data_IF_961219949889
#
_entry.id   IF_961219949889
#
_cell.length_a   1.000
_cell.length_b   1.000
_cell.length_c   1.000
_cell.angle_alpha   90.00
_cell.angle_beta   90.00
_cell.angle_gamma   90.00
#
_symmetry.space_group_name_H-M   'P 1'
#
loop_
_entity.id
_entity.type
_entity.pdbx_description
1 polymer ?
#
# COMPACT_ATOMS: atom_id res chain seq x y z
N UNK A 1 -9.78 -14.91 -16.72
CA UNK A 1 -9.74 -13.94 -15.83
C UNK A 1 -8.88 -13.05 -16.19
N UNK A 2 -9.04 -11.50 -16.85
CA UNK A 2 -8.28 -10.93 -16.85
C UNK A 2 -7.81 -9.57 -16.32
N UNK A 3 -6.28 -10.02 -16.47
CA UNK A 3 -5.52 -9.13 -15.56
C UNK A 3 -5.04 -7.52 -15.91
N UNK A 4 -4.91 -6.56 -15.10
CA UNK A 4 -4.69 -5.57 -15.62
C UNK A 4 -3.38 -4.64 -15.03
N UNK A 5 -2.61 -4.72 -15.68
CA UNK A 5 -1.10 -4.16 -15.21
C UNK A 5 -0.66 -2.94 -15.64
N UNK A 6 -0.80 -1.70 -14.28
CA UNK A 6 -0.67 -0.55 -14.53
C UNK A 6 0.33 -0.20 -13.70
N UNK A 7 1.75 0.19 -14.91
CA UNK A 7 3.12 0.71 -14.04
C UNK A 7 3.03 2.00 -14.63
N UNK A 8 4.18 2.06 -14.10
CA UNK A 8 4.56 4.09 -13.96
C UNK A 8 5.69 5.04 -12.89
N UNK A 9 5.67 5.93 -13.34
CA UNK A 9 7.11 6.34 -12.58
C UNK A 9 6.52 7.55 -11.79
N UNK A 10 7.40 7.47 -10.49
CA UNK A 10 6.68 8.55 -9.12
C UNK A 10 7.21 9.96 -8.55
N UNK A 11 7.31 11.03 -9.11
CA UNK A 11 8.69 12.07 -8.44
C UNK A 11 7.92 12.11 -7.15
N UNK A 12 8.87 12.76 -5.82
CA UNK A 12 8.92 13.34 -5.27
C UNK A 12 9.05 14.39 -5.08
N UNK A 13 7.68 15.31 -5.46
CA UNK A 13 7.62 16.76 -5.23
C UNK A 13 8.14 17.53 -4.07
N UNK A 14 8.58 16.48 -2.69
CA UNK A 14 8.85 17.03 -1.52
C UNK A 14 9.70 15.66 -0.77
N UNK A 15 10.00 15.80 0.11
CA UNK A 15 10.68 15.12 0.88
C UNK A 15 9.99 13.82 1.18
N UNK A 16 10.15 12.16 1.30
CA UNK A 16 9.43 11.38 1.41
C UNK A 16 10.11 10.63 2.65
N UNK A 17 8.96 10.74 3.83
CA UNK A 17 9.14 9.39 5.05
C UNK A 17 8.46 8.61 4.98
N UNK A 18 9.01 7.55 5.16
CA UNK A 18 8.96 6.12 5.18
C UNK A 18 9.81 4.96 6.21
N UNK A 19 8.88 4.80 7.28
CA UNK A 19 9.94 3.91 8.41
C UNK A 19 10.18 3.02 8.31
N UNK A 20 11.63 1.96 8.58
CA UNK A 20 11.66 0.74 8.49
C UNK A 20 12.12 0.58 9.92
N UNK A 21 13.68 1.15 9.95
CA UNK A 21 14.08 1.32 11.17
C UNK A 21 14.23 1.99 12.49
N UNK A 22 13.84 2.26 13.49
CA UNK A 22 14.06 3.27 14.41
C UNK A 22 15.41 2.69 15.29
N UNK A 23 16.89 3.20 15.28
CA UNK A 23 18.24 3.50 16.43
C UNK A 23 17.63 4.46 17.12
N UNK A 24 17.25 4.40 18.37
CA UNK A 24 17.26 5.34 19.05
C UNK A 24 16.22 6.61 18.90
N UNK A 25 16.40 7.74 18.40
CA UNK A 25 15.54 8.92 18.28
C UNK A 25 15.61 9.09 16.49
N UNK A 26 16.57 8.31 15.75
CA UNK A 26 16.27 8.29 14.72
C UNK A 26 15.70 7.28 13.87
N UNK A 27 15.14 7.82 13.22
CA UNK A 27 13.93 7.04 12.45
C UNK A 27 14.71 7.00 10.79
N UNK A 28 15.02 5.91 10.28
CA UNK A 28 15.96 5.88 8.61
C UNK A 28 14.55 5.28 7.70
N UNK A 29 15.15 5.96 6.63
CA UNK A 29 14.31 5.48 5.32
C UNK A 29 14.00 3.77 5.28
N UNK A 30 12.93 3.17 5.07
CA UNK A 30 12.83 1.80 4.77
C UNK A 30 13.79 1.25 3.78
N UNK A 31 14.84 0.04 3.81
CA UNK A 31 15.79 0.16 2.84
C UNK A 31 15.52 -1.59 2.90
N UNK A 32 16.18 -1.78 1.74
CA UNK A 32 15.93 -3.24 1.43
C UNK A 32 16.88 -3.67 0.26
N UNK A 33 17.60 -4.44 0.77
CA UNK A 33 18.94 -5.48 0.32
C UNK A 33 18.62 -5.84 -1.20
N UNK A 34 19.60 -5.52 -2.14
CA UNK A 34 19.10 -5.90 -3.82
C UNK A 34 20.97 -5.96 -4.36
N UNK A 35 20.51 -7.37 -4.68
CA UNK A 35 21.64 -8.19 -5.29
C UNK A 35 22.46 -6.82 -6.45
N UNK A 36 23.72 -6.99 -6.46
CA UNK A 36 23.94 -5.62 -7.89
C UNK A 36 24.29 -6.88 -8.69
N UNK A 37 24.79 -6.87 -10.12
CA UNK A 37 25.71 -7.36 -11.39
C UNK A 37 26.52 -8.12 -10.80
N UNK A 38 27.96 -7.65 -9.81
CA UNK A 38 28.52 -8.42 -9.67
C UNK A 38 28.35 -9.22 -8.63
N UNK A 39 27.23 -9.35 -7.78
CA UNK A 39 27.15 -10.35 -6.99
C UNK A 39 27.18 -10.05 -5.26
N UNK A 40 27.53 -8.59 -5.27
CA UNK A 40 27.40 -8.06 -4.16
C UNK A 40 25.84 -7.36 -3.45
N UNK A 41 26.17 -6.89 -2.48
CA UNK A 41 24.70 -6.21 -1.96
C UNK A 41 24.70 -4.83 -1.52
N UNK A 42 23.64 -4.11 -2.06
CA UNK A 42 23.26 -2.79 -1.13
C UNK A 42 21.82 -2.67 -1.11
N UNK A 43 21.94 -1.46 0.16
CA UNK A 43 20.90 -1.25 1.19
C UNK A 43 20.35 0.02 0.47
N UNK A 44 18.92 -0.81 -0.15
CA UNK A 44 18.55 0.67 -1.40
C UNK A 44 16.84 1.31 -0.35
N UNK A 45 17.08 2.27 -0.61
CA UNK A 45 15.35 3.26 -0.23
C UNK A 45 14.08 2.92 -1.11
N UNK A 46 13.19 2.07 0.11
CA UNK A 46 11.99 1.92 -0.74
C UNK A 46 10.79 2.42 -0.57
N UNK A 47 9.57 2.51 -0.78
CA UNK A 47 8.32 2.84 -0.67
C UNK A 47 7.58 1.32 -0.83
N UNK A 48 7.06 0.62 0.44
CA UNK A 48 6.61 -0.19 0.04
C UNK A 48 5.08 -0.68 -0.47
N UNK A 49 4.93 -1.68 -1.17
CA UNK A 49 3.24 -1.72 -1.56
C UNK A 49 2.49 -1.78 -0.48
N UNK A 50 2.63 -1.96 0.67
CA UNK A 50 1.57 -1.64 1.55
C UNK A 50 1.30 -0.56 1.81
N UNK A 51 2.16 0.51 2.01
CA UNK A 51 2.03 1.52 2.02
C UNK A 51 1.46 2.65 1.44
N UNK A 52 1.60 2.01 0.06
CA UNK A 52 0.92 2.94 -1.02
C UNK A 52 -0.14 2.36 -1.16
N UNK A 53 -0.71 0.66 -0.80
CA UNK A 53 -1.90 0.45 -0.86
C UNK A 53 -2.83 1.00 0.35
N UNK A 54 -2.45 0.93 1.48
CA UNK A 54 -2.90 1.86 2.69
C UNK A 54 -3.68 3.06 1.95
N UNK A 55 -2.56 4.41 1.49
CA UNK A 55 -2.84 5.53 0.40
C UNK A 55 -4.01 5.61 0.05
N UNK A 56 -3.97 4.22 -1.21
CA UNK A 56 -4.89 4.45 -1.92
C UNK A 56 -6.17 3.54 -1.66
N UNK A 57 -6.47 3.50 -0.11
CA UNK A 57 -7.36 2.35 0.11
C UNK A 57 -7.99 3.48 1.29
N UNK A 58 -7.24 4.71 1.97
CA UNK A 58 -7.84 5.72 2.54
C UNK A 58 -8.63 6.60 1.63
N UNK A 59 -7.86 7.31 0.56
CA UNK A 59 -8.23 7.75 -0.33
C UNK A 59 -9.22 7.08 -0.89
N UNK A 60 -9.35 6.28 -1.55
CA UNK A 60 -10.62 5.70 -1.92
C UNK A 60 -11.86 5.53 -1.13
N UNK A 61 -11.41 5.24 0.48
CA UNK A 61 -12.40 5.02 1.45
C UNK A 61 -13.09 6.53 1.40
N UNK A 62 -12.18 7.37 1.93
CA UNK A 62 -13.05 9.01 2.13
C UNK A 62 -13.57 9.08 0.89
N UNK A 63 -13.02 9.17 -0.66
CA UNK A 63 -14.20 9.29 -1.49
C UNK A 63 -15.57 8.95 -1.88
N UNK A 64 -15.67 7.47 -1.64
CA UNK A 64 -16.42 6.68 -1.76
C UNK A 64 -17.38 7.23 -0.46
N UNK A 65 -17.19 7.10 0.69
CA UNK A 65 -17.80 8.01 1.98
C UNK A 65 -18.51 9.38 1.65
N UNK A 66 -18.19 10.35 1.11
CA UNK A 66 -18.17 11.49 0.94
C UNK A 66 -19.24 11.52 -0.01
N UNK A 67 -18.85 10.80 -1.20
CA UNK A 67 -20.34 10.58 -2.36
C UNK A 67 -21.40 10.00 -1.88
N UNK A 68 -21.46 8.66 -0.62
CA UNK A 68 -22.31 8.40 0.11
C UNK A 68 -23.07 9.32 0.82
N UNK A 69 -22.70 10.93 1.19
CA UNK A 69 -23.44 11.79 1.94
C UNK A 69 -22.49 11.63 3.50
N UNK A 70 -21.58 10.45 4.00
CA UNK A 70 -21.53 10.66 5.40
C UNK A 70 -20.36 11.80 5.03
N UNK A 71 -19.92 12.38 6.65
CA UNK A 71 -19.52 13.70 6.70
C UNK A 71 -18.01 13.62 6.95
N UNK A 72 -17.17 13.48 5.79
CA UNK A 72 -15.57 13.28 5.90
C UNK A 72 -15.33 14.82 5.64
N UNK A 73 -14.65 15.10 6.84
CA UNK A 73 -13.76 16.19 6.95
C UNK A 73 -12.56 15.57 5.86
N UNK A 74 -11.76 16.48 5.03
CA UNK A 74 -10.61 16.13 3.99
C UNK A 74 -9.39 16.49 4.65
N UNK A 75 -9.48 17.63 5.58
CA UNK A 75 -8.17 18.30 5.95
C UNK A 75 -7.71 17.30 7.26
N UNK A 76 -8.65 16.56 8.25
CA UNK A 76 -8.33 15.74 9.94
C UNK A 76 -8.67 14.18 9.02
N UNK A 77 -9.10 13.85 8.14
CA UNK A 77 -9.49 12.74 8.05
C UNK A 77 -10.83 11.99 8.49
N UNK A 78 -11.20 12.88 9.53
CA UNK A 78 -12.58 12.84 10.54
C UNK A 78 -13.62 11.83 9.42
N UNK A 79 -14.43 10.90 9.49
CA UNK A 79 -15.63 10.64 9.06
C UNK A 79 -16.37 10.45 10.33
N UNK A 80 -17.75 11.06 9.87
CA UNK A 80 -18.91 11.13 11.31
C UNK A 80 -19.90 10.06 10.33
N UNK A 81 -20.78 9.63 11.24
CA UNK A 81 -22.08 8.55 11.16
C UNK A 81 -21.40 6.91 10.35
N UNK A 82 -20.38 6.88 10.77
CA UNK A 82 -19.68 5.07 10.83
C UNK A 82 -19.54 4.73 12.40
N UNK A 83 -19.55 3.58 12.42
CA UNK A 83 -19.20 3.01 14.07
C UNK A 83 -17.67 2.72 13.95
N UNK A 84 -17.06 2.59 15.07
CA UNK A 84 -15.70 2.33 15.24
C UNK A 84 -15.49 0.77 14.60
N UNK A 85 -15.76 0.29 14.54
CA UNK A 85 -15.45 -1.42 14.05
C UNK A 85 -15.37 -0.97 12.19
N UNK A 86 -16.78 -0.36 12.08
CA UNK A 86 -16.81 -0.13 10.65
C UNK A 86 -15.44 0.71 10.26
N UNK A 87 -15.09 1.46 10.70
CA UNK A 87 -13.92 2.88 10.88
C UNK A 87 -12.91 1.69 10.56
N UNK A 88 -12.82 1.06 11.22
CA UNK A 88 -11.43 0.16 11.26
C UNK A 88 -11.16 -0.61 9.98
N UNK A 89 -12.46 -1.20 9.84
CA UNK A 89 -12.87 -2.03 8.92
C UNK A 89 -12.28 -1.46 7.76
N UNK A 90 -12.95 -0.74 6.84
CA UNK A 90 -12.71 0.66 5.92
C UNK A 90 -10.78 0.79 5.94
N UNK A 91 -10.65 1.36 6.52
CA UNK A 91 -9.42 2.02 6.81
C UNK A 91 -8.08 0.76 6.67
N UNK A 92 -8.04 -0.05 7.79
CA UNK A 92 -7.51 -0.60 8.57
C UNK A 92 -7.52 -2.26 7.89
N UNK A 93 -8.59 -2.47 7.09
CA UNK A 93 -8.35 -3.44 6.78
C UNK A 93 -9.11 -4.27 8.18
N UNK A 94 -9.49 -3.61 9.09
CA UNK A 94 -10.32 -5.07 10.36
C UNK A 94 -9.03 -5.55 10.86
N UNK A 95 -10.12 -5.88 11.93
CA UNK A 95 -9.05 -6.59 13.16
C UNK A 95 -9.44 -8.22 12.84
N UNK A 96 -8.70 -9.18 13.01
CA UNK A 96 -8.87 -10.84 12.97
C UNK A 96 -9.22 -10.67 14.52
N UNK A 97 -10.69 -11.34 14.52
CA UNK A 97 -11.38 -11.67 16.10
C UNK A 97 -11.38 -13.44 16.18
N UNK A 98 -10.64 -13.59 17.68
CA UNK A 98 -11.01 -15.10 17.79
C UNK A 98 -12.13 -15.71 18.35
N UNK A 99 -12.78 -16.27 17.10
CA UNK A 99 -13.94 -17.07 16.93
C UNK A 99 -13.57 -18.28 17.62
N UNK A 100 -14.14 -18.89 18.63
CA UNK A 100 -14.02 -20.07 18.71
C UNK A 100 -14.39 -21.34 18.23
N UNK A 101 -15.07 -21.08 17.04
CA UNK A 101 -15.54 -21.76 16.06
C UNK A 101 -15.28 -21.73 14.81
N UNK A 102 -15.22 -23.30 14.20
CA UNK A 102 -15.18 -23.55 12.49
C UNK A 102 -15.87 -22.70 11.76
N UNK A 103 -15.63 -21.18 11.46
CA UNK A 103 -16.41 -20.81 10.43
C UNK A 103 -15.30 -20.53 9.50
N UNK A 104 -15.53 -21.22 8.44
CA UNK A 104 -15.53 -21.21 7.23
C UNK A 104 -16.18 -20.01 6.60
N UNK A 105 -14.69 -19.45 5.67
CA UNK A 105 -15.39 -17.85 4.92
C UNK A 105 -16.77 -18.29 4.72
N UNK A 106 -17.75 -17.68 4.74
CA UNK A 106 -19.28 -17.72 4.30
C UNK A 106 -18.73 -16.93 2.90
N UNK A 107 -18.88 -17.84 2.14
CA UNK A 107 -18.49 -17.40 0.28
C UNK A 107 -19.83 -16.03 0.22
N UNK A 108 -21.18 -16.37 0.43
CA UNK A 108 -21.92 -15.78 0.19
C UNK A 108 -21.56 -14.57 1.23
N UNK A 109 -21.29 -14.20 2.33
CA UNK A 109 -20.97 -12.99 3.25
C UNK A 109 -19.62 -12.35 2.66
N UNK A 110 -18.68 -12.96 2.26
CA UNK A 110 -17.63 -12.47 1.22
C UNK A 110 -18.05 -11.92 -0.30
N UNK A 111 -19.25 -12.72 -0.75
CA UNK A 111 -20.20 -12.32 -2.04
C UNK A 111 -20.50 -10.81 -1.67
N UNK A 112 -21.37 -10.76 -0.81
CA UNK A 112 -22.24 -9.51 -0.42
C UNK A 112 -21.33 -8.33 -0.07
N UNK A 113 -20.39 -8.55 1.03
CA UNK A 113 -19.35 -7.26 1.30
C UNK A 113 -18.55 -6.46 -0.21
N UNK A 114 -18.25 -7.91 -0.80
CA UNK A 114 -17.56 -7.07 -1.95
C UNK A 114 -18.44 -6.55 -3.42
N UNK A 115 -19.62 -6.63 -3.29
CA UNK A 115 -21.32 -6.48 -4.14
C UNK A 115 -21.15 -5.04 -3.63
N UNK A 116 -21.16 -5.20 -2.26
CA UNK A 116 -21.80 -3.62 -1.47
C UNK A 116 -20.61 -2.91 -1.29
N UNK A 117 -19.01 -3.07 -1.54
CA UNK A 117 -18.33 -2.01 -1.22
C UNK A 117 -16.92 -2.14 -1.96
N UNK A 118 -17.07 -2.10 -3.30
CA UNK A 118 -16.15 -2.57 -4.35
C UNK A 118 -14.51 -2.16 -4.19
N UNK A 119 -14.10 -1.06 -3.11
CA UNK A 119 -13.14 -0.91 -2.35
C UNK A 119 -12.69 -1.74 -1.63
N UNK A 120 -13.39 -2.60 -0.88
CA UNK A 120 -13.37 -3.94 -0.27
C UNK A 120 -12.71 -5.24 -0.86
N UNK A 121 -13.51 -5.08 -2.44
CA UNK A 121 -13.25 -6.15 -3.15
C UNK A 121 -12.12 -6.22 -3.25
N UNK A 122 -11.36 -4.92 -3.91
CA UNK A 122 -10.02 -4.34 -4.60
C UNK A 122 -9.00 -4.63 -3.40
N UNK A 123 -9.28 -4.34 -1.77
CA UNK A 123 -8.39 -4.56 -1.11
C UNK A 123 -8.18 -5.45 -0.28
N UNK A 124 -9.23 -5.84 0.16
CA UNK A 124 -9.28 -6.85 1.02
C UNK A 124 -9.77 -6.31 2.04
N UNK A 125 -9.68 -7.55 3.00
CA UNK A 125 -9.82 -6.85 4.84
C UNK A 125 -10.24 -8.38 5.45
N UNK A 126 -9.72 -8.17 6.75
CA UNK A 126 -10.04 -9.55 7.89
C UNK A 126 -12.12 -9.05 8.48
N UNK A 127 -12.06 -10.26 7.98
CA UNK A 127 -13.38 -10.16 8.26
C UNK A 127 -13.64 -11.55 9.08
N UNK A 128 -13.86 -11.02 10.89
CA UNK A 128 -14.15 -12.44 11.72
C UNK A 128 -12.83 -12.83 11.98
N UNK A 129 -12.74 -14.52 11.65
CA UNK A 129 -11.59 -15.45 12.53
C UNK A 129 -10.65 -15.19 10.42
N UNK A 130 -11.07 -14.85 9.43
CA UNK A 130 -10.30 -14.85 7.91
C UNK A 130 -10.04 -13.70 7.36
N UNK A 131 -9.63 -13.51 6.34
CA UNK A 131 -8.58 -12.74 5.85
C UNK A 131 -9.33 -13.13 4.55
N UNK A 132 -10.03 -12.24 4.03
CA UNK A 132 -10.79 -11.78 2.38
C UNK A 132 -9.53 -11.45 1.25
N UNK A 133 -8.92 -11.93 0.90
CA UNK A 133 -8.01 -11.48 -0.36
C UNK A 133 -8.40 -10.24 -1.29
N UNK A 134 -7.72 -9.40 -1.17
CA UNK A 134 -8.19 -8.11 -2.39
C UNK A 134 -7.34 -8.62 -3.84
N UNK A 135 -8.37 -7.73 -4.73
CA UNK A 135 -7.70 -8.33 -6.24
C UNK A 135 -6.59 -7.47 -6.48
N UNK A 136 -6.70 -6.00 -6.33
CA UNK A 136 -5.65 -5.18 -6.28
C UNK A 136 -3.81 -6.16 -5.73
N UNK A 137 -3.17 -6.20 -6.60
CA UNK A 137 -1.39 -6.41 -6.23
C UNK A 137 -0.62 -5.45 -6.57
N UNK A 138 -0.31 -4.42 -5.31
CA UNK A 138 0.42 -3.06 -5.37
C UNK A 138 2.02 -3.19 -5.07
N UNK A 139 2.93 -3.19 -6.21
CA UNK A 139 4.13 -3.56 -5.96
C UNK A 139 4.94 -1.81 -5.02
N UNK A 140 6.40 -2.21 -4.53
CA UNK A 140 7.16 -1.72 -4.56
C UNK A 140 7.14 -0.32 -4.72
N UNK A 141 7.51 0.78 -4.93
CA UNK A 141 8.31 1.93 -5.50
C UNK A 141 9.64 1.69 -5.56
N UNK A 142 10.16 1.84 -6.37
CA UNK A 142 11.91 1.54 -6.80
C UNK A 142 12.28 2.78 -6.87
N UNK A 143 13.49 3.38 -6.54
CA UNK A 143 14.37 4.76 -7.05
C UNK A 143 15.04 4.23 -8.12
N UNK A 144 14.64 4.67 -9.49
CA UNK A 144 14.95 4.61 -10.23
C UNK A 144 16.58 5.83 -9.82
N UNK A 145 17.48 4.98 -10.01
CA UNK A 145 19.25 5.34 -9.94
C UNK A 145 20.40 4.41 -10.53
N UNK A 146 21.03 4.35 -9.69
CA UNK A 146 22.28 3.62 -10.76
C UNK A 146 22.47 2.16 -10.04
N UNK A 147 22.04 2.06 -8.81
CA UNK A 147 21.86 0.86 -7.84
C UNK A 147 20.83 -0.16 -8.37
N UNK A 148 19.82 0.22 -9.05
CA UNK A 148 18.94 -0.27 -9.40
C UNK A 148 18.41 -0.37 -10.77
N UNK A 149 19.53 0.06 -11.64
CA UNK A 149 19.05 0.27 -12.82
C UNK A 149 19.24 -1.36 -13.41
N UNK A 150 19.41 -2.48 -13.35
CA UNK A 150 19.37 -4.09 -13.61
C UNK A 150 18.64 -4.38 -13.41
N UNK A 151 17.12 -3.94 -12.55
CA UNK A 151 15.92 -4.55 -11.85
C UNK A 151 14.93 -3.49 -12.70
N UNK A 152 15.11 -2.29 -12.97
CA UNK A 152 14.24 -2.06 -13.72
C UNK A 152 13.69 -1.84 -15.29
N UNK A 153 13.04 -1.71 -15.43
CA UNK A 153 12.88 -2.13 -16.97
C UNK A 153 12.78 -0.79 -17.78
N UNK A 154 13.48 -0.95 -18.60
CA UNK A 154 14.53 -0.66 -19.61
C UNK A 154 13.97 0.97 -20.32
N UNK A 155 12.40 1.17 -20.42
CA UNK A 155 11.79 2.28 -20.72
C UNK A 155 11.45 3.51 -19.23
N UNK A 156 11.91 3.10 -18.26
CA UNK A 156 11.96 4.13 -17.40
C UNK A 156 13.29 4.80 -16.85
N UNK A 157 14.17 4.33 -18.01
CA UNK A 157 15.76 4.82 -17.53
C UNK A 157 16.27 5.76 -18.88
N UNK A 158 15.25 6.22 -19.78
CA UNK A 158 15.68 6.90 -20.68
C UNK A 158 15.50 8.72 -20.63
N UNK A 159 15.57 8.98 -19.55
CA UNK A 159 15.31 10.43 -18.71
C UNK A 159 16.65 10.44 -17.86
N UNK A 160 17.79 10.16 -17.85
CA UNK A 160 18.52 10.27 -16.80
C UNK A 160 20.03 10.78 -16.86
N UNK A 161 19.73 12.20 -17.78
CA UNK A 161 21.11 13.17 -17.62
C UNK A 161 21.36 13.85 -15.91
N UNK A 162 20.59 13.54 -15.35
CA UNK A 162 20.76 14.01 -13.83
C UNK A 162 20.95 12.68 -12.45
N UNK A 163 21.35 11.68 -13.07
CA UNK A 163 21.64 10.31 -11.99
C UNK A 163 22.17 11.35 -10.34
N UNK A 164 21.15 10.85 -9.50
CA UNK A 164 21.64 11.21 -8.11
C UNK A 164 22.17 9.87 -7.71
N UNK A 165 23.66 10.47 -7.01
CA UNK A 165 24.55 9.11 -6.92
C UNK A 165 23.48 9.03 -5.53
N UNK A 166 23.11 7.80 -4.58
CA UNK A 166 22.84 6.86 -3.50
C UNK A 166 24.35 6.43 -2.70
N UNK A 167 25.36 6.98 -3.19
CA UNK A 167 26.80 6.90 -2.34
C UNK A 167 26.88 8.12 -1.62
N UNK A 168 26.49 7.89 -0.40
CA UNK A 168 26.49 9.19 0.68
C UNK A 168 25.85 8.28 2.42
N UNK A 169 27.15 7.52 2.56
CA UNK A 169 27.27 6.62 4.05
C UNK A 169 28.32 6.11 4.23
#
# INVERSE_FOLDING_TARGET
MKTYVFEGEMVALTSISHIGETLGINAKLRREKIVQPDGTFEEIPIISGNSIRGILRDRGMMHMLSVLGYGVNKDTGEVQGLSLPAFYFLFSGGVLSKTTGNSSIDVDEARKWREAIPLVALFGGAMGNQIMPGKAKIGKAIPICKETRHIIPERFLTNQENSISLSGG
#
